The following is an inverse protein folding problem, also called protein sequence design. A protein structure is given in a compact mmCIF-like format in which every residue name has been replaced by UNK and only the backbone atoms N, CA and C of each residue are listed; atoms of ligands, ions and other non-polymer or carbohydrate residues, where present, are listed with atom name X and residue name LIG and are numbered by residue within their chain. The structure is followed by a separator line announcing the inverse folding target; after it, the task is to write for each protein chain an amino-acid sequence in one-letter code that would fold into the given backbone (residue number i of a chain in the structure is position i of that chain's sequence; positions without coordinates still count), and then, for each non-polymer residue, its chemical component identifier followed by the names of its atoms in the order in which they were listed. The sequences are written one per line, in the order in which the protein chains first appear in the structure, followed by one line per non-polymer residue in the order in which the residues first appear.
data_IF_757803074173
#
_entry.id   IF_757803074173
#
_cell.length_a   1.000
_cell.length_b   1.000
_cell.length_c   1.000
_cell.angle_alpha   90.00
_cell.angle_beta   90.00
_cell.angle_gamma   90.00
#
_symmetry.space_group_name_H-M   'P 1'
#
loop_
_entity.id
_entity.type
_entity.pdbx_description
1 polymer ?
#
# COMPACT_ATOMS: atom_id res chain seq x y z
N UNK A 1 10.01 6.05 -15.16
CA UNK A 1 9.60 5.39 -16.22
C UNK A 1 8.25 4.36 -15.72
N UNK A 2 8.83 3.83 -14.67
CA UNK A 2 8.10 2.53 -13.91
C UNK A 2 6.36 2.80 -13.18
N UNK A 3 6.07 3.96 -13.38
CA UNK A 3 4.71 4.70 -12.40
C UNK A 3 3.95 4.89 -13.90
N UNK A 4 3.97 5.00 -14.72
CA UNK A 4 3.61 4.83 -16.38
C UNK A 4 3.21 3.91 -16.89
N UNK A 5 3.42 2.56 -16.35
CA UNK A 5 2.95 1.15 -16.66
C UNK A 5 2.23 0.44 -15.44
N UNK A 6 1.20 0.47 -15.42
CA UNK A 6 0.48 -0.11 -13.97
C UNK A 6 1.02 -1.04 -13.61
N UNK A 7 1.13 -2.47 -14.28
CA UNK A 7 1.49 -3.61 -14.52
C UNK A 7 3.30 -4.15 -13.55
N UNK A 8 3.81 -2.82 -14.26
CA UNK A 8 4.96 -2.81 -13.98
C UNK A 8 5.40 -2.24 -12.20
N UNK A 9 4.64 -1.02 -11.83
CA UNK A 9 4.56 -0.69 -10.78
C UNK A 9 4.14 -1.37 -9.69
N UNK A 10 2.81 -2.49 -10.10
CA UNK A 10 1.93 -3.29 -9.24
C UNK A 10 2.69 -4.31 -9.16
N UNK A 11 3.41 -5.01 -10.01
CA UNK A 11 4.72 -5.99 -9.96
C UNK A 11 5.60 -5.90 -9.23
N UNK A 12 5.98 -4.60 -8.98
CA UNK A 12 7.03 -4.08 -8.23
C UNK A 12 6.63 -3.97 -6.68
N UNK A 13 5.55 -3.27 -6.18
CA UNK A 13 4.71 -3.26 -5.05
C UNK A 13 4.38 -4.92 -4.64
N UNK A 14 4.23 -5.43 -5.13
CA UNK A 14 4.01 -6.89 -4.78
C UNK A 14 4.92 -7.58 -4.31
N UNK A 15 6.20 -7.69 -5.38
CA UNK A 15 7.76 -8.22 -4.60
C UNK A 15 8.34 -7.58 -3.79
N UNK A 16 7.66 -5.85 -3.29
CA UNK A 16 8.42 -5.52 -2.11
C UNK A 16 7.48 -5.45 -0.78
N UNK A 17 6.54 -6.60 -1.36
CA UNK A 17 5.17 -7.12 -0.17
C UNK A 17 4.39 -5.55 0.79
N UNK A 18 4.82 -4.77 -0.63
CA UNK A 18 3.67 -3.57 -0.33
C UNK A 18 2.04 -3.28 -0.49
N UNK A 19 2.19 -4.58 -1.53
CA UNK A 19 0.17 -4.49 -2.01
C UNK A 19 0.67 -6.02 -1.88
N UNK A 20 -1.04 -7.10 -1.68
CA UNK A 20 -0.90 -8.24 -1.68
C UNK A 20 -2.04 -8.90 -2.42
N UNK A 21 -1.78 -9.50 -3.23
CA UNK A 21 -2.32 -10.32 -4.18
C UNK A 21 -3.61 -11.08 -3.83
N UNK A 22 -2.91 -11.77 -2.91
CA UNK A 22 -3.94 -12.65 -2.35
C UNK A 22 -3.89 -12.89 -0.60
N UNK A 23 -4.90 -13.31 0.14
CA UNK A 23 -5.53 -13.50 1.37
C UNK A 23 -6.24 -14.48 1.93
N UNK A 24 -5.66 -15.09 2.78
CA UNK A 24 -6.46 -16.12 3.44
C UNK A 24 -7.47 -15.87 4.30
N UNK A 25 -8.84 -16.29 3.55
CA UNK A 25 -10.43 -16.08 4.39
C UNK A 25 -10.32 -16.21 6.07
N UNK A 26 -10.32 -15.19 6.65
CA UNK A 26 -9.71 -15.48 8.21
C UNK A 26 -10.98 -16.53 8.50
N UNK A 27 -12.36 -16.76 8.17
CA UNK A 27 -13.85 -17.50 8.41
C UNK A 27 -13.77 -18.56 7.75
N UNK A 28 -12.99 -18.71 6.41
CA UNK A 28 -13.42 -20.06 5.47
C UNK A 28 -12.18 -20.70 5.50
N UNK A 29 -10.96 -20.31 5.88
CA UNK A 29 -9.69 -20.40 4.97
C UNK A 29 -9.31 -20.64 3.45
N UNK A 30 -10.46 -20.58 2.89
CA UNK A 30 -10.10 -20.14 1.28
C UNK A 30 -9.49 -19.19 1.60
N UNK A 31 -8.50 -19.29 0.18
CA UNK A 31 -7.70 -18.28 -0.42
C UNK A 31 -8.43 -17.62 -1.79
N UNK A 32 -8.19 -15.82 -1.45
CA UNK A 32 -8.97 -15.00 -1.92
C UNK A 32 -7.87 -14.38 -3.07
N UNK A 33 -7.80 -14.38 -4.20
CA UNK A 33 -7.04 -13.53 -5.05
C UNK A 33 -7.86 -12.35 -5.70
N UNK A 34 -6.81 -11.39 -6.22
CA UNK A 34 -7.45 -10.27 -7.05
C UNK A 34 -6.79 -10.99 -8.09
N UNK A 35 -8.04 -10.69 -9.18
CA UNK A 35 -8.21 -10.61 -10.76
C UNK A 35 -8.29 -9.50 -10.99
N UNK A 36 -8.33 -8.66 -10.89
CA UNK A 36 -7.98 -6.98 -11.64
C UNK A 36 -7.77 -5.81 -10.18
N UNK A 37 -6.82 -5.48 -9.93
CA UNK A 37 -6.44 -5.13 -8.48
C UNK A 37 -7.10 -3.44 -8.81
N UNK A 38 -6.46 -3.36 -10.35
CA UNK A 38 -6.89 -2.02 -10.86
C UNK A 38 -8.40 -1.62 -10.54
N UNK A 39 -9.64 -2.00 -10.65
CA UNK A 39 -10.79 -1.96 -10.49
C UNK A 39 -11.24 -2.19 -9.69
N UNK A 40 -11.32 -3.46 -8.86
CA UNK A 40 -11.32 -3.88 -7.80
C UNK A 40 -10.70 -4.04 -6.67
N UNK A 41 -10.73 -3.09 -5.55
CA UNK A 41 -9.63 -3.21 -4.71
C UNK A 41 -10.27 -4.29 -2.89
N UNK A 42 -11.53 -4.48 -3.34
CA UNK A 42 -11.99 -5.10 -2.74
C UNK A 42 -12.23 -6.58 -2.50
N UNK A 43 -11.61 -7.71 -2.02
CA UNK A 43 -11.58 -8.54 -2.36
C UNK A 43 -13.11 -9.05 -1.26
N UNK A 44 -13.83 -10.01 -1.93
CA UNK A 44 -15.21 -10.55 -1.50
C UNK A 44 -15.16 -12.49 -1.05
N UNK A 45 -14.85 -12.34 -0.35
CA UNK A 45 -14.96 -14.16 -0.16
C UNK A 45 -16.80 -14.94 -0.16
N UNK A 46 -16.85 -15.18 -1.25
CA UNK A 46 -18.30 -15.77 -2.06
C UNK A 46 -18.73 -17.32 -1.03
N UNK A 47 -17.39 -17.78 -0.46
CA UNK A 47 -17.06 -19.92 -0.27
C UNK A 47 -18.33 -20.06 0.41
N UNK A 48 -19.09 -21.34 0.21
CA UNK A 48 -19.75 -21.89 1.28
C UNK A 48 -19.02 -22.75 2.26
N UNK A 49 -19.32 -22.82 3.50
CA UNK A 49 -18.74 -23.76 4.75
C UNK A 49 -19.76 -23.74 5.94
N UNK A 50 -19.69 -24.55 6.20
CA UNK A 50 -20.23 -25.25 7.36
C UNK A 50 -20.08 -24.36 8.81
N UNK A 51 -20.87 -23.89 9.84
CA UNK A 51 -20.22 -23.68 10.88
C UNK A 51 -21.16 -24.33 12.39
N UNK A 52 -20.70 -24.67 13.19
CA UNK A 52 -21.20 -25.13 14.34
C UNK A 52 -21.27 -23.99 15.37
N UNK A 53 -22.46 -24.11 15.88
CA UNK A 53 -22.27 -23.28 17.05
C UNK A 53 -22.90 -23.92 18.12
N UNK A 54 -22.25 -23.62 19.40
CA UNK A 54 -22.95 -24.30 20.53
C UNK A 54 -24.24 -24.53 21.23
N UNK A 55 -24.52 -25.84 21.03
CA UNK A 55 -26.35 -25.85 21.21
C UNK A 55 -26.86 -26.19 20.01
N UNK A 56 -26.43 -25.67 18.79
CA UNK A 56 -27.18 -25.89 17.49
C UNK A 56 -26.57 -27.14 16.62
N UNK A 57 -27.11 -27.23 15.71
CA UNK A 57 -26.96 -28.02 14.45
C UNK A 57 -26.25 -27.43 13.73
N UNK A 58 -25.26 -28.58 12.90
CA UNK A 58 -24.11 -27.80 12.26
C UNK A 58 -24.81 -27.66 10.84
N UNK A 59 -24.73 -26.00 10.20
CA UNK A 59 -25.55 -25.05 9.28
C UNK A 59 -24.86 -24.99 8.08
N UNK A 60 -25.02 -24.81 7.05
CA UNK A 60 -24.44 -24.81 5.64
C UNK A 60 -24.56 -23.43 5.30
N UNK A 61 -23.40 -22.10 5.83
CA UNK A 61 -23.62 -20.75 4.69
C UNK A 61 -22.43 -20.41 4.26
N UNK A 62 -22.95 -19.06 3.69
CA UNK A 62 -22.29 -18.27 2.44
C UNK A 62 -20.93 -17.74 3.61
N UNK A 63 -20.02 -17.62 3.26
CA UNK A 63 -19.47 -16.33 3.95
C UNK A 63 -19.58 -15.31 2.74
N UNK A 64 -19.16 -14.15 3.79
CA UNK A 64 -19.48 -12.17 3.13
C UNK A 64 -18.51 -11.64 3.26
N UNK A 65 -17.24 -12.42 3.97
CA UNK A 65 -15.81 -11.57 4.14
C UNK A 65 -15.73 -10.70 2.81
N UNK A 66 -15.24 -9.42 3.60
CA UNK A 66 -14.60 -8.31 2.56
C UNK A 66 -13.51 -7.67 3.04
N UNK A 67 -12.60 -7.84 2.43
CA UNK A 67 -10.87 -7.34 2.59
C UNK A 67 -10.57 -6.64 1.30
N UNK A 68 -9.51 -5.22 2.25
CA UNK A 68 -9.18 -4.09 0.88
C UNK A 68 -7.73 -5.35 0.78
N UNK A 69 -7.46 -5.43 -0.39
CA UNK A 69 -6.13 -5.43 -1.03
C UNK A 69 -4.83 -4.40 -0.29
N UNK A 70 -5.10 -3.58 -0.34
CA UNK A 70 -4.09 -2.71 0.76
C UNK A 70 -4.41 -2.58 2.48
N UNK A 71 -4.96 -3.84 3.03
CA UNK A 71 -5.16 -4.23 4.51
C UNK A 71 -4.00 -4.49 4.82
N UNK A 72 -3.72 -3.59 6.06
CA UNK A 72 -2.76 -3.77 6.76
C UNK A 72 -1.89 -3.41 6.10
N UNK A 73 -1.55 -2.32 5.13
CA UNK A 73 -0.30 -1.43 4.22
C UNK A 73 -0.55 -0.35 4.39
N UNK A 74 0.31 0.46 4.27
CA UNK A 74 0.60 2.03 4.29
C UNK A 74 -0.39 3.02 3.23
N UNK A 75 -0.94 1.50 2.01
CA UNK A 75 -2.00 2.41 1.47
C UNK A 75 -3.69 1.80 1.88
N UNK A 76 -3.52 1.67 3.07
CA UNK A 76 -5.07 0.82 3.77
C UNK A 76 -5.76 2.23 3.79
N UNK A 77 -5.26 3.62 3.80
CA UNK A 77 -6.11 4.72 3.97
C UNK A 77 -6.00 5.79 3.10
N UNK A 78 -5.41 5.33 1.63
CA UNK A 78 -5.33 6.48 0.85
C UNK A 78 -6.98 6.71 -0.17
N UNK A 79 -6.94 7.40 -0.21
CA UNK A 79 -8.13 8.45 -1.13
C UNK A 79 -7.58 8.17 -2.32
N UNK A 80 -6.12 8.48 -2.88
CA UNK A 80 -5.92 8.93 -4.24
C UNK A 80 -5.56 7.74 -4.92
N UNK A 81 -5.21 8.08 -5.97
CA UNK A 81 -5.03 6.89 -7.12
C UNK A 81 -3.32 6.29 -6.61
N UNK A 82 -3.34 4.77 -7.11
CA UNK A 82 -2.09 4.32 -6.59
C UNK A 82 -0.90 4.54 -7.15
N UNK A 83 -0.95 5.18 -8.10
CA UNK A 83 0.06 5.77 -9.51
C UNK A 83 0.44 7.04 -9.08
N UNK A 84 -0.74 7.46 -8.71
CA UNK A 84 -0.48 9.30 -8.48
C UNK A 84 0.55 9.44 -6.89
N UNK A 85 -0.08 8.52 -6.13
CA UNK A 85 0.35 8.50 -4.68
C UNK A 85 2.39 7.87 -5.13
N UNK A 86 2.12 6.76 -5.17
CA UNK A 86 3.65 6.06 -5.85
C UNK A 86 4.80 7.22 -6.37
N UNK A 87 4.37 8.02 -7.94
CA UNK A 87 4.69 9.44 -8.12
C UNK A 87 5.19 10.74 -6.70
N UNK A 88 4.04 10.53 -5.92
CA UNK A 88 4.40 11.85 -4.95
C UNK A 88 5.74 11.60 -4.23
N UNK A 89 5.47 10.25 -4.00
CA UNK A 89 6.69 9.73 -2.94
C UNK A 89 7.80 9.51 -3.48
N UNK A 90 7.53 9.09 -5.08
CA UNK A 90 9.04 9.29 -5.89
C UNK A 90 10.04 10.20 -5.96
N UNK A 91 8.88 11.68 -6.52
CA UNK A 91 9.20 12.98 -6.14
C UNK A 91 9.96 13.20 -4.71
N UNK A 92 9.07 12.92 -3.98
CA UNK A 92 9.39 13.42 -2.94
C UNK A 92 10.87 13.08 -2.17
N UNK A 93 11.23 11.53 -2.75
CA UNK A 93 12.37 11.32 -1.96
C UNK A 93 13.43 11.50 -2.69
N UNK A 94 13.13 11.68 -4.44
CA UNK A 94 14.42 12.34 -5.59
C UNK A 94 14.65 14.03 -5.26
N UNK A 95 13.77 14.52 -4.77
CA UNK A 95 13.85 16.30 -4.30
C UNK A 95 14.53 16.54 -3.22
N UNK A 96 14.89 15.37 -2.38
CA UNK A 96 15.47 15.67 -1.26
C UNK A 96 17.20 15.92 -1.22
N UNK A 97 17.69 15.29 -2.21
CA UNK A 97 19.12 15.87 -2.58
C UNK A 97 19.48 16.89 -3.49
N UNK A 98 18.05 17.23 -4.29
CA UNK A 98 18.47 18.48 -4.94
C UNK A 98 18.21 19.64 -4.11
N UNK A 99 17.30 19.34 -3.19
CA UNK A 99 16.85 21.07 -2.10
C UNK A 99 18.48 21.15 -1.46
N UNK A 100 19.39 20.09 -0.86
CA UNK A 100 20.05 20.19 -0.44
C UNK A 100 21.66 21.10 -1.37
N UNK A 101 22.01 20.08 -2.37
CA UNK A 101 22.44 21.06 -3.06
C UNK A 101 22.09 22.71 -3.48
N UNK A 102 20.86 22.73 -4.25
CA UNK A 102 20.38 24.17 -4.35
C UNK A 102 20.67 24.84 -3.16
N UNK A 103 19.83 24.39 -2.35
CA UNK A 103 19.88 25.03 -0.67
C UNK A 103 22.06 25.35 -0.60
N UNK A 104 22.54 24.91 -0.48
CA UNK A 104 24.18 25.35 -0.61
C UNK A 104 24.56 26.00 -1.71
N UNK A 105 23.97 26.05 -2.95
CA UNK A 105 24.35 26.76 -3.77
C UNK A 105 24.00 28.35 -3.76
N UNK A 106 22.63 28.32 -3.57
CA UNK A 106 21.66 29.82 -3.25
C UNK A 106 22.10 30.70 -1.77
N UNK A 107 22.33 29.84 -0.31
CA UNK A 107 22.87 30.22 0.29
C UNK A 107 24.33 30.36 0.80
N UNK A 108 24.97 29.62 0.23
CA UNK A 108 26.38 29.53 0.69
C UNK A 108 26.54 28.90 1.58
N UNK A 109 26.13 27.92 1.62
CA UNK A 109 26.43 27.44 3.45
C UNK A 109 26.50 26.33 3.65
N UNK A 110 27.66 25.59 3.55
CA UNK A 110 27.99 24.40 3.85
C UNK A 110 27.08 23.12 4.18
N UNK A 111 27.56 22.45 3.40
CA UNK A 111 26.64 20.71 3.81
C UNK A 111 26.36 20.23 5.13
N UNK A 112 27.07 20.73 5.81
CA UNK A 112 27.21 19.63 7.31
C UNK A 112 25.51 21.21 7.71
N UNK A 113 25.61 22.51 7.52
CA UNK A 113 24.79 23.23 8.27
C UNK A 113 23.77 22.89 7.52
N UNK A 114 23.67 22.86 6.44
CA UNK A 114 22.44 22.50 5.68
C UNK A 114 21.74 21.62 6.06
N UNK A 115 22.18 20.34 6.43
CA UNK A 115 21.62 18.93 7.33
C UNK A 115 21.28 19.46 8.14
N UNK A 116 21.78 20.15 9.22
CA UNK A 116 20.98 20.19 10.59
C UNK A 116 20.23 21.37 10.27
N UNK A 117 19.95 22.45 9.41
CA UNK A 117 18.86 22.90 9.54
C UNK A 117 17.65 21.86 8.69
N UNK A 118 18.00 21.43 7.89
CA UNK A 118 16.82 20.48 7.13
C UNK A 118 16.22 19.50 8.50
N UNK A 119 17.24 18.94 9.17
CA UNK A 119 16.92 18.10 10.28
C UNK A 119 16.16 18.88 11.38
N UNK A 120 16.64 20.11 11.69
CA UNK A 120 15.50 20.66 12.81
C UNK A 120 14.17 21.21 12.49
N UNK A 121 14.09 20.86 10.95
CA UNK A 121 12.74 21.67 10.68
C UNK A 121 11.90 20.62 10.10
N UNK A 122 12.65 18.85 9.82
CA UNK A 122 11.59 17.75 9.72
C UNK A 122 11.10 17.47 11.41
N UNK A 123 11.40 17.87 12.25
CA UNK A 123 11.01 17.53 13.64
C UNK A 123 10.34 18.18 14.56
N UNK A 124 9.85 19.78 13.77
CA UNK A 124 9.04 20.52 14.22
C UNK A 124 7.75 20.27 13.06
#
# INVERSE_FOLDING_TARGET
HMTYNFDSLWNFLHEKKVVRNEIMCPRCKKLLKANNPLENRLLHCTNKYYKVTKGRKRQRITCNFKISIFHGTWFSRMHMDLTVICRFIGYFLMMQPSQQSFLMNELKIDQHSIVDWTNFCREV
#
